data_IF_507108167476
#
_entry.id   IF_507108167476
#
_cell.length_a   1.000
_cell.length_b   1.000
_cell.length_c   1.000
_cell.angle_alpha   90.00
_cell.angle_beta   90.00
_cell.angle_gamma   90.00
#
_symmetry.space_group_name_H-M   'P 1'
#
loop_
_entity.id
_entity.type
_entity.pdbx_description
1 polymer ?
#
# COMPACT_ATOMS: atom_id res chain seq x y z
N UNK A 1 -13.87 18.68 13.63
CA UNK A 1 -13.27 18.11 12.21
C UNK A 1 -12.88 16.92 12.94
N UNK A 2 -13.16 15.62 12.13
CA UNK A 2 -12.63 14.31 12.41
C UNK A 2 -11.32 13.81 12.14
N UNK A 3 -10.47 13.88 12.70
CA UNK A 3 -9.23 13.41 13.02
C UNK A 3 -8.19 12.78 13.06
N UNK A 4 -7.46 11.70 12.02
CA UNK A 4 -7.24 10.65 12.37
C UNK A 4 -5.53 10.63 12.77
N UNK A 5 -4.57 10.15 13.60
CA UNK A 5 -3.25 10.05 13.58
C UNK A 5 -2.93 9.47 12.56
N UNK A 6 -1.49 9.43 11.29
CA UNK A 6 -1.09 8.72 9.96
C UNK A 6 -1.21 7.62 10.59
N UNK A 7 -0.66 7.11 12.15
CA UNK A 7 -0.23 5.93 12.53
C UNK A 7 -1.38 4.51 12.14
N UNK A 8 -2.18 5.04 12.12
CA UNK A 8 -3.73 4.42 11.74
C UNK A 8 -3.61 3.77 10.16
N UNK A 9 -3.95 4.33 9.37
CA UNK A 9 -3.35 4.63 8.05
C UNK A 9 -1.93 3.52 8.06
N UNK A 10 -0.80 3.82 8.89
CA UNK A 10 0.05 3.06 8.24
C UNK A 10 0.12 1.80 8.61
N UNK A 11 -0.32 1.36 10.05
CA UNK A 11 -0.51 -0.02 10.59
C UNK A 11 -1.88 -0.65 9.46
N UNK A 12 -2.75 -0.39 9.06
CA UNK A 12 -3.37 -0.44 8.00
C UNK A 12 -2.66 -0.83 6.89
N UNK A 13 -2.06 -0.01 6.02
CA UNK A 13 -1.11 0.02 5.38
C UNK A 13 0.01 -1.74 5.39
N UNK A 14 0.55 -1.40 6.75
CA UNK A 14 1.29 -2.77 7.07
C UNK A 14 0.66 -4.48 7.07
N UNK A 15 -0.69 -4.54 7.54
CA UNK A 15 -1.60 -5.41 7.07
C UNK A 15 -1.65 -5.75 6.01
N UNK A 16 -2.00 -4.93 4.98
CA UNK A 16 -2.23 -4.86 3.75
C UNK A 16 -0.89 -5.57 2.94
N UNK A 17 0.01 -5.23 3.38
CA UNK A 17 1.70 -5.92 2.94
C UNK A 17 1.87 -6.95 3.38
N UNK A 18 1.48 -7.36 4.68
CA UNK A 18 1.72 -8.71 5.30
C UNK A 18 0.94 -9.91 4.02
N UNK A 19 -0.49 -9.35 3.97
CA UNK A 19 -1.70 -10.15 3.44
C UNK A 19 -1.01 -10.54 1.79
N UNK A 20 -0.32 -9.70 1.14
CA UNK A 20 0.49 -9.46 -0.01
C UNK A 20 1.35 -10.23 -0.38
N UNK A 21 2.47 -10.39 0.67
CA UNK A 21 3.93 -10.76 0.78
C UNK A 21 3.47 -12.47 1.02
N UNK A 22 1.86 -12.73 1.52
CA UNK A 22 1.47 -14.23 1.85
C UNK A 22 1.19 -14.85 0.68
N UNK A 23 0.36 -13.95 -0.45
CA UNK A 23 -0.03 -14.51 -1.75
C UNK A 23 0.84 -14.12 -2.78
N UNK A 24 1.90 -13.35 -2.73
CA UNK A 24 3.16 -13.44 -3.44
C UNK A 24 4.14 -14.50 -3.60
N UNK A 25 4.48 -15.34 -2.07
CA UNK A 25 5.15 -16.10 -2.32
C UNK A 25 4.24 -17.49 -2.42
N UNK A 26 2.85 -17.82 -2.20
CA UNK A 26 1.99 -18.76 -2.96
C UNK A 26 2.19 -18.72 -3.95
N UNK A 27 2.25 -17.80 -5.18
CA UNK A 27 2.16 -17.79 -6.40
C UNK A 27 3.13 -17.74 -6.73
N UNK A 28 4.52 -17.69 -6.29
CA UNK A 28 5.87 -18.13 -6.73
C UNK A 28 6.21 -19.41 -6.44
N UNK A 29 5.51 -20.03 -5.60
CA UNK A 29 5.18 -21.36 -5.27
C UNK A 29 4.40 -22.14 -6.12
N UNK A 30 3.43 -21.78 -6.56
CA UNK A 30 2.48 -22.33 -7.50
C UNK A 30 3.33 -22.52 -9.19
N UNK A 31 4.07 -21.32 -9.31
CA UNK A 31 4.76 -21.10 -10.69
C UNK A 31 5.70 -22.45 -10.65
N UNK A 32 6.63 -22.18 -9.86
CA UNK A 32 7.17 -23.55 -9.55
C UNK A 32 6.76 -24.80 -9.59
N UNK A 33 5.92 -25.13 -9.04
CA UNK A 33 5.16 -26.49 -8.69
C UNK A 33 4.62 -26.96 -9.82
N UNK A 34 4.06 -26.04 -10.71
CA UNK A 34 3.05 -26.28 -11.57
C UNK A 34 4.03 -26.72 -13.24
N UNK A 35 5.63 -26.19 -13.00
CA UNK A 35 6.65 -25.89 -14.10
C UNK A 35 5.86 -24.88 -15.05
N UNK A 36 5.06 -24.30 -14.58
CA UNK A 36 4.77 -22.90 -15.91
C UNK A 36 5.59 -21.63 -16.24
N UNK A 37 6.28 -21.78 -16.34
CA UNK A 37 7.46 -21.28 -16.95
C UNK A 37 7.54 -20.67 -17.97
N UNK A 38 6.60 -20.16 -18.04
CA UNK A 38 6.23 -19.71 -19.65
C UNK A 38 6.49 -18.24 -19.39
N UNK A 39 7.07 -17.72 -20.32
CA UNK A 39 7.71 -16.22 -20.57
C UNK A 39 6.76 -15.38 -20.09
N UNK A 40 5.28 -15.42 -20.54
CA UNK A 40 4.50 -14.86 -20.00
C UNK A 40 4.29 -14.49 -18.39
N UNK A 41 4.13 -15.94 -17.77
CA UNK A 41 3.86 -16.05 -16.42
C UNK A 41 5.20 -15.69 -15.73
N UNK A 42 6.56 -15.84 -16.00
CA UNK A 42 7.88 -15.07 -15.65
C UNK A 42 7.46 -13.34 -16.13
N UNK A 43 7.08 -12.76 -16.90
CA UNK A 43 7.09 -11.42 -16.98
C UNK A 43 6.00 -10.92 -16.00
N UNK A 44 4.91 -11.24 -16.13
CA UNK A 44 4.05 -11.11 -14.50
C UNK A 44 4.35 -10.92 -13.59
N UNK A 45 5.32 -12.14 -13.12
CA UNK A 45 5.62 -12.37 -11.47
C UNK A 45 6.84 -10.90 -11.65
N UNK A 46 7.79 -11.12 -12.29
CA UNK A 46 8.66 -10.52 -12.38
C UNK A 46 8.41 -8.53 -12.36
N UNK A 47 7.25 -8.14 -12.95
CA UNK A 47 6.74 -7.27 -12.99
C UNK A 47 6.31 -6.53 -11.75
N UNK A 48 5.26 -7.50 -10.96
CA UNK A 48 4.81 -7.19 -9.81
C UNK A 48 5.99 -7.20 -8.88
N UNK A 49 6.80 -8.29 -8.68
CA UNK A 49 7.73 -8.19 -7.79
C UNK A 49 8.66 -7.16 -7.96
N UNK A 50 9.20 -6.43 -9.03
CA UNK A 50 9.64 -5.14 -9.20
C UNK A 50 8.76 -4.16 -8.65
N UNK A 51 7.82 -4.06 -9.25
CA UNK A 51 6.83 -3.01 -8.56
C UNK A 51 6.90 -2.99 -7.10
N UNK A 52 6.53 -3.90 -6.62
CA UNK A 52 6.65 -4.34 -5.05
C UNK A 52 8.00 -4.13 -4.10
N UNK A 53 8.93 -4.15 -5.29
CA UNK A 53 10.16 -3.83 -4.46
C UNK A 53 10.59 -1.92 -4.41
N UNK A 54 9.96 -0.86 -5.34
CA UNK A 54 9.99 0.24 -5.77
C UNK A 54 8.89 0.83 -4.91
N UNK A 55 7.54 0.24 -4.66
CA UNK A 55 6.51 0.70 -3.30
C UNK A 55 7.12 0.50 -2.22
N UNK A 56 7.59 -0.67 -1.34
CA UNK A 56 8.65 -0.56 -0.63
C UNK A 56 9.65 0.29 -0.29
N UNK A 57 10.73 0.68 -1.72
CA UNK A 57 11.80 1.55 -1.40
C UNK A 57 11.38 2.89 -1.07
N UNK A 58 10.50 3.31 -1.95
CA UNK A 58 9.76 4.14 -1.82
C UNK A 58 8.69 4.93 -0.54
N UNK A 59 8.05 4.06 -0.07
CA UNK A 59 7.41 3.86 1.20
C UNK A 59 9.19 4.04 2.34
N UNK A 60 9.60 3.32 2.17
CA UNK A 60 11.02 3.55 3.50
C UNK A 60 12.04 5.07 3.03
N UNK A 61 11.93 5.49 2.20
CA UNK A 61 12.29 7.11 1.70
C UNK A 61 11.45 8.17 2.37
N UNK A 62 10.32 8.05 2.03
CA UNK A 62 9.07 8.85 2.50
C UNK A 62 9.15 8.51 4.20
N UNK A 63 9.30 7.93 4.87
CA UNK A 63 8.67 7.93 6.15
C UNK A 63 9.81 8.06 7.40
N UNK A 64 11.19 8.23 7.25
CA UNK A 64 11.90 8.65 7.76
C UNK A 64 11.57 9.92 8.98
N UNK A 65 11.76 11.12 8.31
CA UNK A 65 11.41 12.37 8.76
C UNK A 65 9.59 13.02 8.84
N UNK A 66 8.78 11.74 8.91
CA UNK A 66 7.21 12.12 9.32
C UNK A 66 7.03 11.92 10.91
N UNK A 67 6.25 12.48 11.21
CA UNK A 67 5.62 12.33 12.69
C UNK A 67 4.42 11.41 12.60
N UNK A 68 4.55 10.26 12.57
CA UNK A 68 3.14 9.19 12.79
C UNK A 68 1.95 9.86 13.68
N UNK A 69 2.43 10.86 14.25
CA UNK A 69 1.08 11.28 15.31
C UNK A 69 0.29 12.59 14.60
N UNK A 70 1.37 12.91 13.30
CA UNK A 70 0.25 13.66 12.52
C UNK A 70 -0.62 13.67 12.14
N UNK A 71 -1.88 14.54 12.71
CA UNK A 71 -3.53 14.34 12.08
C UNK A 71 -3.75 14.86 10.63
N UNK A 72 -4.27 13.54 10.88
CA UNK A 72 -5.07 13.45 8.85
C UNK A 72 -6.26 13.88 9.42
N UNK A 73 -6.98 15.01 8.46
CA UNK A 73 -8.17 14.94 8.60
C UNK A 73 -8.88 14.61 7.40
N UNK A 74 -10.10 13.64 8.32
CA UNK A 74 -10.80 12.87 7.43
C UNK A 74 -12.09 13.43 6.69
N UNK A 75 -13.12 14.43 7.57
CA UNK A 75 -14.30 14.95 7.65
C UNK A 75 -13.52 16.24 8.36
N UNK A 76 -14.22 17.32 7.79
CA UNK A 76 -14.05 18.78 8.12
C UNK A 76 -15.85 19.10 7.92
N UNK A 77 -16.28 19.83 8.67
CA UNK A 77 -18.08 20.35 8.71
C UNK A 77 -17.85 21.78 7.47
N UNK A 78 -16.39 22.31 7.75
CA UNK A 78 -16.63 23.50 6.78
C UNK A 78 -16.75 22.88 5.09
N UNK A 79 -16.50 21.67 4.91
CA UNK A 79 -16.59 21.08 3.68
C UNK A 79 -18.27 21.48 3.24
N UNK A 80 -18.86 21.13 4.31
CA UNK A 80 -20.51 21.24 4.10
C UNK A 80 -20.87 22.93 3.79
N UNK A 81 -20.47 23.65 4.48
CA UNK A 81 -20.82 24.74 4.77
C UNK A 81 -20.18 25.83 4.01
N UNK A 82 -19.24 25.25 2.49
CA UNK A 82 -18.51 25.81 1.31
C UNK A 82 -19.84 25.25 0.25
N UNK A 83 -20.55 24.33 0.28
CA UNK A 83 -21.21 23.63 -1.16
C UNK A 83 -22.64 24.39 -0.54
N UNK A 84 -23.31 25.02 0.53
CA UNK A 84 -24.61 26.04 0.76
C UNK A 84 -23.97 27.53 1.21
N UNK A 85 -22.74 27.78 0.84
CA UNK A 85 -22.42 29.24 1.11
C UNK A 85 -22.57 29.60 -0.65
N UNK A 86 -23.68 30.74 -0.86
CA UNK A 86 -23.68 31.44 -2.55
C UNK A 86 -22.35 31.65 -3.14
#
# INVERSE_FOLDING_TARGET
>A
MIQIPLYVFLFVYLLFLVVFLIFSLIHVYHIIATASLTLTSFLFCFLIFFLTIITLYATMSLLPDIDWKTPVTLLDASWLGGLFSP
#
